data_IF_190630956491
#
_entry.id   IF_190630956491
#
_cell.length_a   1.000
_cell.length_b   1.000
_cell.length_c   1.000
_cell.angle_alpha   90.00
_cell.angle_beta   90.00
_cell.angle_gamma   90.00
#
_symmetry.space_group_name_H-M   'P 1'
#
loop_
_entity.id
_entity.type
_entity.pdbx_description
1 polymer ?
#
# COMPACT_ATOMS: atom_id res chain seq x y z
N UNK A 1 -18.76 18.02 -4.11
CA UNK A 1 -18.94 16.71 -3.43
C UNK A 1 -18.52 16.42 -2.09
N UNK A 2 -17.02 17.04 -2.09
CA UNK A 2 -16.01 17.01 -0.88
C UNK A 2 -16.74 17.73 0.45
N UNK A 3 -17.06 18.67 0.15
CA UNK A 3 -17.78 19.79 1.50
C UNK A 3 -19.19 19.12 2.04
N UNK A 4 -19.95 18.00 1.54
CA UNK A 4 -20.87 17.56 2.40
C UNK A 4 -20.46 16.38 3.22
N UNK A 5 -19.56 15.84 2.77
CA UNK A 5 -18.88 14.88 3.87
C UNK A 5 -18.16 15.25 4.96
N UNK A 6 -17.12 16.10 4.41
CA UNK A 6 -15.85 16.96 5.31
C UNK A 6 -15.98 18.32 5.70
N UNK A 7 -15.61 18.39 6.43
CA UNK A 7 -15.76 20.08 7.51
C UNK A 7 -14.01 20.33 7.01
N UNK A 8 -12.91 19.67 6.97
CA UNK A 8 -11.37 19.57 6.82
C UNK A 8 -11.37 20.41 5.51
N UNK A 9 -10.15 21.23 5.92
CA UNK A 9 -10.15 21.91 4.26
C UNK A 9 -8.94 20.98 3.56
N UNK A 10 -9.35 22.37 2.48
CA UNK A 10 -8.40 21.27 1.36
C UNK A 10 -7.09 20.84 1.34
N UNK A 11 -6.34 21.67 2.07
CA UNK A 11 -5.10 21.81 2.32
C UNK A 11 -4.68 19.91 3.39
N UNK A 12 -5.42 20.19 4.33
CA UNK A 12 -5.34 18.77 4.86
C UNK A 12 -5.60 17.72 4.02
N UNK A 13 -6.54 17.68 3.12
CA UNK A 13 -6.41 16.55 2.18
C UNK A 13 -5.23 16.45 1.26
N UNK A 14 -4.65 17.13 0.69
CA UNK A 14 -3.57 17.36 -0.23
C UNK A 14 -2.70 17.23 0.41
N UNK A 15 -2.46 17.55 1.73
CA UNK A 15 -1.11 17.04 2.82
C UNK A 15 -1.38 15.43 2.74
N UNK A 16 -2.53 14.91 2.88
CA UNK A 16 -2.72 13.00 3.53
C UNK A 16 -2.13 12.76 2.02
N UNK A 17 -2.84 12.78 0.59
CA UNK A 17 -2.89 13.01 -0.17
C UNK A 17 -1.18 12.96 -0.93
N UNK A 18 -0.25 14.01 -0.66
CA UNK A 18 0.70 13.73 -0.89
C UNK A 18 2.18 13.06 0.20
N UNK A 19 1.50 12.68 1.24
CA UNK A 19 2.24 12.10 2.47
C UNK A 19 1.83 10.47 2.01
N UNK A 20 0.95 10.08 1.40
CA UNK A 20 0.86 8.53 1.15
C UNK A 20 1.26 8.13 -0.58
N UNK A 21 1.65 9.60 -1.15
CA UNK A 21 2.20 8.89 -2.70
C UNK A 21 3.49 9.03 -2.32
N UNK A 22 3.98 10.15 -1.61
CA UNK A 22 5.49 9.79 -1.41
C UNK A 22 6.40 8.92 -0.26
N UNK A 23 5.77 8.08 0.21
CA UNK A 23 5.65 6.86 0.85
C UNK A 23 5.85 5.79 -0.09
N UNK A 24 5.13 5.73 -1.11
CA UNK A 24 5.44 4.81 -2.07
C UNK A 24 6.47 4.90 -3.32
N UNK A 25 7.36 6.11 -2.85
CA UNK A 25 8.44 6.84 -4.08
C UNK A 25 9.67 5.83 -3.91
N UNK A 26 10.27 5.90 -2.42
CA UNK A 26 10.93 5.01 -2.06
C UNK A 26 10.55 3.42 -2.36
N UNK A 27 9.77 3.09 -2.15
CA UNK A 27 9.67 1.73 -2.36
C UNK A 27 9.69 1.24 -3.46
N UNK A 28 8.93 2.00 -4.40
CA UNK A 28 8.47 1.85 -5.95
C UNK A 28 9.92 1.66 -6.79
N UNK A 29 10.45 2.80 -6.00
CA UNK A 29 12.26 3.17 -6.60
C UNK A 29 12.98 1.74 -6.36
N UNK A 30 13.34 1.27 -5.15
CA UNK A 30 14.19 0.40 -4.93
C UNK A 30 13.40 -1.05 -5.74
N UNK A 31 12.28 -1.37 -6.02
CA UNK A 31 11.80 -2.44 -6.26
C UNK A 31 11.99 -2.68 -7.39
N UNK A 32 11.87 -1.80 -8.48
CA UNK A 32 11.53 -1.88 -10.01
C UNK A 32 12.64 -0.97 -10.82
N UNK A 33 12.75 0.36 -9.88
CA UNK A 33 14.00 1.61 -10.97
C UNK A 33 15.21 0.68 -10.33
N UNK A 34 15.57 0.85 -9.71
CA UNK A 34 16.71 0.66 -9.04
C UNK A 34 17.26 -0.76 -9.72
N UNK A 35 16.96 -1.45 -9.92
CA UNK A 35 16.43 -3.17 -9.57
C UNK A 35 17.03 -3.24 -11.10
N UNK A 36 15.94 -2.33 -11.92
CA UNK A 36 16.23 -2.26 -13.86
C UNK A 36 17.59 -1.87 -14.15
N UNK A 37 18.25 -0.71 -13.31
CA UNK A 37 19.49 0.09 -13.37
C UNK A 37 20.33 -0.84 -13.39
N UNK A 38 20.04 -1.11 -11.88
CA UNK A 38 21.69 -1.69 -11.55
C UNK A 38 21.75 -3.36 -12.87
N UNK A 39 20.64 -3.67 -13.33
CA UNK A 39 20.52 -5.27 -13.72
C UNK A 39 21.44 -4.44 -15.02
N UNK A 40 21.12 -3.35 -15.99
CA UNK A 40 21.38 -2.42 -17.16
C UNK A 40 22.92 -2.40 -16.77
N UNK A 41 23.81 -1.85 -15.96
CA UNK A 41 25.04 -1.95 -15.51
C UNK A 41 25.33 -3.14 -15.43
N UNK A 42 25.22 -4.23 -15.71
CA UNK A 42 25.90 -5.56 -15.21
C UNK A 42 25.88 -6.23 -13.82
N UNK A 43 25.06 -5.26 -13.15
CA UNK A 43 25.04 -5.81 -11.75
C UNK A 43 24.83 -7.49 -11.46
N UNK A 44 25.40 -8.12 -10.70
CA UNK A 44 25.26 -9.47 -10.53
C UNK A 44 23.49 -9.85 -10.19
N UNK A 45 23.32 -11.10 -10.12
CA UNK A 45 21.69 -11.41 -9.96
C UNK A 45 21.83 -11.31 -8.05
N UNK A 46 23.11 -12.01 -7.66
CA UNK A 46 23.04 -11.41 -6.15
C UNK A 46 23.17 -10.28 -5.74
N UNK A 47 23.69 -9.69 -5.90
CA UNK A 47 23.21 -7.93 -5.47
C UNK A 47 21.96 -7.68 -5.91
N UNK A 48 21.08 -7.65 -6.96
CA UNK A 48 20.09 -7.59 -7.11
C UNK A 48 18.94 -8.40 -6.34
N UNK A 49 19.05 -9.62 -5.82
CA UNK A 49 18.61 -10.24 -4.81
C UNK A 49 18.61 -9.72 -3.66
N UNK A 50 19.83 -8.63 -3.37
CA UNK A 50 20.04 -8.10 -1.87
C UNK A 50 18.86 -7.24 -1.91
N UNK A 51 18.94 -6.11 -2.66
CA UNK A 51 17.58 -5.06 -2.83
C UNK A 51 16.54 -5.22 -2.70
N UNK A 52 15.87 -6.82 -3.11
CA UNK A 52 14.10 -7.15 -2.56
C UNK A 52 14.54 -7.10 -1.15
N UNK A 53 15.53 -7.98 -0.30
CA UNK A 53 15.05 -7.77 1.28
C UNK A 53 15.33 -6.33 1.77
N UNK A 54 14.91 -5.35 1.30
CA UNK A 54 14.78 -3.82 1.53
C UNK A 54 13.27 -3.73 1.82
N UNK A 55 12.44 -4.42 0.62
CA UNK A 55 11.04 -4.60 1.00
C UNK A 55 10.83 -5.21 1.91
N UNK A 56 11.12 -5.98 2.68
CA UNK A 56 10.56 -6.64 4.32
C UNK A 56 10.51 -5.79 4.95
N UNK A 57 11.91 -4.89 5.13
CA UNK A 57 11.77 -3.74 6.38
C UNK A 57 10.45 -2.85 6.57
N UNK A 58 9.72 -2.52 5.42
CA UNK A 58 8.16 -1.89 5.41
C UNK A 58 7.20 -3.07 5.67
N UNK A 59 7.56 -4.64 6.19
CA UNK A 59 6.20 -5.33 6.59
C UNK A 59 6.92 -5.58 7.56
N UNK A 60 8.14 -5.51 8.07
CA UNK A 60 8.61 -5.58 9.58
C UNK A 60 8.41 -4.28 10.60
N UNK A 61 8.00 -3.09 9.98
CA UNK A 61 8.05 -2.11 10.66
C UNK A 61 7.11 -1.96 11.84
N UNK A 62 5.96 -3.02 12.44
CA UNK A 62 5.35 -3.17 13.28
C UNK A 62 6.30 -3.28 14.58
N UNK A 63 7.41 -3.71 14.57
CA UNK A 63 8.33 -3.70 15.60
C UNK A 63 8.60 -2.67 16.34
N UNK A 64 8.66 -1.62 15.58
CA UNK A 64 9.27 -0.40 16.52
C UNK A 64 7.82 0.83 16.13
N UNK A 65 6.58 0.60 15.64
CA UNK A 65 5.66 1.13 16.15
C UNK A 65 5.11 1.92 17.23
N UNK A 66 5.24 1.51 18.13
CA UNK A 66 4.89 1.95 19.50
C UNK A 66 5.98 2.95 20.31
N UNK A 67 7.50 2.80 19.42
CA UNK A 67 8.23 3.89 19.15
C UNK A 67 7.40 5.19 19.06
N UNK A 68 6.92 5.35 17.64
CA UNK A 68 6.56 6.52 17.19
C UNK A 68 5.36 6.73 18.36
N UNK A 69 4.26 6.00 18.59
CA UNK A 69 2.90 6.34 19.20
C UNK A 69 3.68 6.84 20.73
N UNK A 70 4.92 6.74 21.35
CA UNK A 70 5.17 7.21 22.49
C UNK A 70 5.67 8.19 22.34
N UNK A 71 6.99 8.27 21.43
CA UNK A 71 7.76 9.31 21.58
C UNK A 71 7.15 10.57 21.13
N UNK A 72 6.75 11.70 21.96
CA UNK A 72 6.30 12.95 21.16
C UNK A 72 7.03 14.19 21.26
N UNK A 73 7.16 14.58 20.59
CA UNK A 73 7.89 16.15 20.06
C UNK A 73 7.44 17.13 20.63
N UNK A 74 7.64 18.51 20.85
CA UNK A 74 7.04 19.49 21.83
C UNK A 74 5.92 19.54 20.80
N UNK A 75 4.95 20.20 22.00
CA UNK A 75 3.29 20.78 21.10
C UNK A 75 3.56 21.82 20.54
N UNK A 76 4.52 22.73 20.23
CA UNK A 76 4.93 23.42 18.95
C UNK A 76 5.15 22.65 17.88
N UNK A 77 5.98 21.61 17.91
CA UNK A 77 6.07 20.71 16.20
C UNK A 77 5.48 19.83 16.04
N UNK A 78 4.15 19.25 17.03
CA UNK A 78 3.19 18.68 17.09
C UNK A 78 3.93 16.79 17.18
N UNK A 79 3.05 16.03 17.41
CA UNK A 79 3.81 14.56 17.83
C UNK A 79 3.94 14.15 16.25
N UNK A 80 2.84 13.71 15.36
CA UNK A 80 3.67 12.88 14.44
C UNK A 80 3.64 13.66 13.68
N UNK A 81 3.76 15.00 13.41
CA UNK A 81 3.94 15.45 12.28
C UNK A 81 5.65 16.25 12.78
N UNK A 82 6.12 15.96 13.79
CA UNK A 82 7.70 16.23 14.20
C UNK A 82 8.52 14.74 13.87
N UNK A 83 7.94 13.21 13.84
CA UNK A 83 8.31 12.63 12.77
C UNK A 83 8.48 12.61 11.71
N UNK A 84 7.33 12.94 11.06
CA UNK A 84 6.97 13.24 9.31
C UNK A 84 8.10 14.25 8.76
N UNK A 85 8.15 15.10 9.72
CA UNK A 85 9.41 16.39 9.51
C UNK A 85 10.86 16.05 9.50
N UNK A 86 11.23 15.17 10.94
CA UNK A 86 12.56 14.31 10.66
C UNK A 86 12.61 13.43 9.52
N UNK A 87 11.47 12.39 9.22
CA UNK A 87 11.62 11.36 8.34
C UNK A 87 11.63 11.91 6.62
N UNK A 88 11.23 12.80 6.78
CA UNK A 88 11.25 13.10 5.26
C UNK A 88 12.15 14.26 5.34
N UNK A 89 13.07 14.90 5.97
CA UNK A 89 14.14 15.45 6.19
C UNK A 89 15.11 14.79 5.73
N UNK A 90 15.33 13.47 6.28
CA UNK A 90 16.24 12.72 6.23
C UNK A 90 16.45 11.99 4.54
N UNK A 91 14.81 11.54 4.25
CA UNK A 91 15.21 11.20 2.85
C UNK A 91 15.27 12.08 2.11
N UNK A 92 14.86 13.56 2.11
CA UNK A 92 15.39 14.00 1.14
C UNK A 92 16.85 14.40 0.89
N UNK A 93 17.85 14.41 1.95
CA UNK A 93 19.16 14.38 2.43
C UNK A 93 19.59 13.27 1.84
N UNK A 94 19.33 12.05 2.15
CA UNK A 94 19.75 11.01 1.72
C UNK A 94 19.29 10.73 0.03
N UNK A 95 18.45 10.57 -0.93
CA UNK A 95 18.11 10.90 -1.65
C UNK A 95 19.30 11.76 -2.58
N UNK A 96 19.86 13.43 -2.34
CA UNK A 96 19.94 14.22 -2.54
C UNK A 96 21.57 13.45 -2.69
N UNK A 97 22.20 12.81 -1.17
CA UNK A 97 23.31 12.31 -1.38
C UNK A 97 23.47 10.74 -2.39
N UNK A 98 22.82 10.24 -2.70
CA UNK A 98 22.48 9.01 -3.63
C UNK A 98 22.56 9.48 -5.26
N UNK A 99 22.34 10.75 -5.06
CA UNK A 99 22.19 11.14 -6.78
C UNK A 99 23.25 11.65 -7.23
N UNK A 100 24.57 11.91 -6.07
CA UNK A 100 25.60 12.05 -6.23
C UNK A 100 26.95 10.72 -5.96
N UNK A 101 26.46 9.68 -6.29
CA UNK A 101 27.08 8.73 -5.96
C UNK A 101 26.96 8.03 -7.90
N UNK A 102 28.10 7.18 -7.87
CA UNK A 102 27.81 6.42 -9.29
C UNK A 102 27.41 5.16 -8.71
N UNK A 103 26.29 4.78 -8.70
CA UNK A 103 25.34 3.47 -8.64
C UNK A 103 26.38 1.95 -8.76
N UNK A 104 27.68 2.17 -9.88
CA UNK A 104 27.99 1.19 -10.48
C UNK A 104 29.42 1.45 -10.06
N UNK A 105 30.09 1.93 -9.24
CA UNK A 105 31.56 1.75 -8.57
C UNK A 105 31.04 1.78 -7.18
N UNK A 106 29.68 2.27 -6.72
CA UNK A 106 29.86 2.96 -5.27
C UNK A 106 28.14 1.85 -4.68
N UNK A 107 28.20 0.31 -5.42
CA UNK A 107 27.45 -0.04 -4.73
C UNK A 107 26.80 -0.62 -3.15
N UNK A 108 27.78 -1.20 -2.43
CA UNK A 108 27.81 -1.11 -1.21
C UNK A 108 27.49 0.32 -0.51
N UNK A 109 27.74 1.29 -0.60
CA UNK A 109 27.51 2.64 -0.12
C UNK A 109 26.05 2.81 -0.60
N UNK A 110 25.73 2.91 -1.55
CA UNK A 110 23.90 3.68 -2.08
C UNK A 110 23.38 2.03 -1.74
N UNK A 111 23.90 0.65 -1.30
CA UNK A 111 22.91 0.13 -1.00
C UNK A 111 22.77 -0.15 0.93
N UNK A 112 23.34 0.30 1.38
CA UNK A 112 23.35 0.76 3.20
C UNK A 112 22.28 2.38 2.87
N UNK A 113 22.90 3.12 1.90
CA UNK A 113 21.92 4.52 1.96
C UNK A 113 20.05 3.89 1.73
N UNK A 114 19.83 2.93 0.73
CA UNK A 114 18.81 2.56 0.70
C UNK A 114 18.37 2.12 1.72
N UNK A 115 19.16 1.01 2.93
CA UNK A 115 18.31 0.59 4.27
C UNK A 115 17.95 1.59 4.84
N UNK A 116 19.16 2.69 4.92
CA UNK A 116 18.65 3.85 5.67
C UNK A 116 17.28 4.17 5.46
N UNK A 117 17.42 4.98 3.85
CA UNK A 117 15.98 4.96 3.20
C UNK A 117 14.65 3.96 3.53
N UNK A 118 14.98 2.87 3.01
CA UNK A 118 14.22 1.88 3.25
C UNK A 118 13.47 2.09 5.29
N UNK A 119 13.90 2.73 6.07
CA UNK A 119 14.05 2.40 7.62
C UNK A 119 12.81 4.03 7.48
N UNK A 120 13.79 5.30 7.49
CA UNK A 120 13.18 6.47 6.92
C UNK A 120 11.66 5.89 6.66
N UNK A 121 11.45 5.30 5.21
CA UNK A 121 10.32 5.13 4.57
C UNK A 121 9.09 4.40 5.71
N UNK A 122 8.93 3.24 5.84
CA UNK A 122 8.57 2.69 6.69
C UNK A 122 8.30 3.33 8.11
N UNK A 123 9.12 4.45 8.83
CA UNK A 123 9.00 5.15 10.07
C UNK A 123 7.71 6.17 9.63
N UNK A 124 8.16 6.66 8.57
CA UNK A 124 7.43 7.87 8.20
C UNK A 124 5.73 7.08 7.57
N UNK A 125 5.94 6.20 6.92
CA UNK A 125 4.53 5.31 7.09
C UNK A 125 3.63 5.22 7.95
N UNK A 126 4.21 4.74 9.27
CA UNK A 126 3.77 4.47 10.88
C UNK A 126 3.89 5.98 11.12
N UNK A 127 4.29 7.27 10.74
CA UNK A 127 3.82 8.58 11.49
C UNK A 127 2.30 8.88 10.81
N UNK A 128 2.66 8.74 9.39
CA UNK A 128 1.50 9.33 8.32
C UNK A 128 0.27 7.63 8.83
N UNK A 129 0.15 7.18 9.19
CA UNK A 129 -1.22 5.90 9.41
C UNK A 129 -1.28 6.89 10.16
N UNK A 130 -0.64 6.89 11.81
CA UNK A 130 -0.43 6.97 13.56
C UNK A 130 -1.69 8.89 13.06
N UNK A 131 -1.03 9.69 12.15
CA UNK A 131 -1.92 11.29 12.33
C UNK A 131 -2.91 11.16 11.71
N UNK A 132 -3.31 10.02 10.51
CA UNK A 132 -4.23 9.98 10.00
C UNK A 132 -5.48 9.35 10.20
N UNK A 133 -4.90 8.30 11.14
CA UNK A 133 -5.99 7.64 11.98
C UNK A 133 -6.89 8.84 13.16
N UNK A 134 -5.98 9.63 13.40
CA UNK A 134 -6.08 10.48 14.61
C UNK A 134 -6.99 11.68 14.11
N UNK A 135 -6.81 11.93 12.71
CA UNK A 135 -7.49 13.19 12.07
C UNK A 135 -9.02 13.33 12.13
N UNK A 136 -8.90 11.57 11.25
CA UNK A 136 -10.14 11.25 10.37
C UNK A 136 -11.52 11.20 11.62
N UNK A 137 -12.72 11.63 11.60
CA UNK A 137 -13.38 11.05 11.80
C UNK A 137 -14.55 9.81 11.66
N UNK A 138 -14.95 8.67 11.88
CA UNK A 138 -15.42 7.87 11.23
C UNK A 138 -16.03 7.85 9.97
N UNK A 139 -16.96 8.81 9.72
CA UNK A 139 -17.63 9.14 8.14
C UNK A 139 -16.47 9.62 7.16
N UNK A 140 -14.84 9.74 7.34
CA UNK A 140 -13.78 10.73 6.81
C UNK A 140 -13.00 9.73 6.25
N UNK A 141 -13.47 8.30 7.49
CA UNK A 141 -12.31 7.45 6.87
C UNK A 141 -12.27 6.62 5.47
N UNK A 142 -13.47 6.07 5.09
CA UNK A 142 -13.39 5.73 3.82
C UNK A 142 -12.78 6.89 2.95
N UNK A 143 -12.89 8.15 2.59
CA UNK A 143 -12.41 8.85 1.91
C UNK A 143 -10.64 9.19 2.13
N UNK A 144 -9.89 8.97 3.01
CA UNK A 144 -8.95 8.85 3.47
C UNK A 144 -8.06 7.49 3.13
N UNK A 145 -8.69 6.58 2.77
CA UNK A 145 -8.37 5.49 2.54
C UNK A 145 -8.04 4.97 1.30
N UNK A 146 -9.32 6.22 0.26
CA UNK A 146 -9.43 5.98 -0.53
C UNK A 146 -8.21 7.01 -1.21
N UNK A 147 -8.27 8.27 -0.36
CA UNK A 147 -6.47 8.93 -0.57
C UNK A 147 -5.53 8.05 -0.56
N UNK A 148 -5.32 7.48 0.17
CA UNK A 148 -4.29 5.97 0.73
C UNK A 148 -4.04 5.53 -0.03
N UNK A 149 -4.72 4.77 -1.07
CA UNK A 149 -4.93 3.52 -2.38
C UNK A 149 -4.35 4.52 -3.04
N UNK A 150 -5.14 5.42 -3.74
CA UNK A 150 -4.47 6.28 -5.00
C UNK A 150 -3.24 6.94 -4.98
N UNK A 151 -3.16 7.41 -3.75
CA UNK A 151 -1.62 8.02 -3.48
C UNK A 151 -0.64 7.11 -3.19
N UNK A 152 -0.58 5.93 -3.06
CA UNK A 152 0.18 4.58 -3.25
C UNK A 152 0.53 4.38 -4.61
N UNK A 153 -0.88 4.18 -5.27
CA UNK A 153 -0.55 3.94 -6.55
C UNK A 153 0.02 4.86 -7.69
N UNK A 154 0.04 6.09 -7.08
CA UNK A 154 0.16 7.21 -7.77
C UNK A 154 2.08 7.15 -7.50
N UNK A 155 2.18 7.04 -6.22
CA UNK A 155 3.68 7.68 -5.74
C UNK A 155 4.39 6.09 -6.58
N UNK A 156 3.83 4.55 -6.62
CA UNK A 156 4.60 3.63 -7.43
C UNK A 156 4.50 3.90 -8.53
N UNK A 157 3.65 4.37 -9.30
CA UNK A 157 3.99 4.73 -11.18
C UNK A 157 4.87 6.01 -11.17
N UNK A 158 5.48 6.82 -10.05
CA UNK A 158 6.24 7.98 -10.29
C UNK A 158 7.86 7.25 -10.12
N UNK A 159 7.41 6.64 -8.84
CA UNK A 159 9.03 5.93 -7.94
C UNK A 159 9.56 5.15 -9.25
N UNK A 160 8.35 4.24 -9.97
CA UNK A 160 9.04 2.96 -10.83
C UNK A 160 8.97 3.60 -12.05
N UNK A 161 8.05 4.06 -12.85
CA UNK A 161 7.72 4.28 -14.02
C UNK A 161 8.46 5.75 -14.39
N UNK A 162 8.18 7.11 -14.03
CA UNK A 162 8.69 8.00 -14.40
C UNK A 162 10.32 7.92 -14.37
N UNK A 163 11.31 7.34 -13.17
CA UNK A 163 12.25 7.14 -13.08
C UNK A 163 12.71 6.25 -13.68
N UNK A 164 12.00 5.35 -14.52
CA UNK A 164 12.54 4.12 -16.19
C UNK A 164 12.44 5.16 -17.03
N UNK A 165 11.80 5.67 -17.24
CA UNK A 165 11.34 6.62 -18.45
C UNK A 165 12.23 7.96 -18.69
N UNK A 166 12.68 8.41 -17.35
CA UNK A 166 13.45 9.68 -17.56
C UNK A 166 14.92 9.10 -17.48
N UNK A 167 15.25 8.21 -17.00
CA UNK A 167 16.62 7.65 -17.04
C UNK A 167 17.28 7.51 -18.33
N UNK A 168 17.08 7.59 -18.95
CA UNK A 168 17.61 7.10 -20.31
C UNK A 168 18.15 8.55 -21.03
N UNK A 169 17.76 9.56 -20.69
CA UNK A 169 17.48 10.77 -21.09
C UNK A 169 18.27 11.73 -20.30
N UNK A 170 17.85 11.42 -18.90
CA UNK A 170 18.44 12.95 -17.83
C UNK A 170 19.67 12.28 -16.90
N UNK A 171 19.78 10.89 -17.00
CA UNK A 171 20.95 10.45 -15.96
C UNK A 171 20.27 9.74 -14.76
N UNK A 172 21.39 9.44 -14.32
CA UNK A 172 21.30 8.51 -12.78
C UNK A 172 20.74 10.45 -11.63
N UNK A 173 21.79 10.79 -11.71
CA UNK A 173 21.60 11.89 -10.78
C UNK A 173 20.33 12.77 -10.51
N UNK A 174 19.92 13.34 -12.16
CA UNK A 174 18.65 13.38 -12.21
C UNK A 174 17.30 12.93 -11.76
N UNK A 175 17.36 11.64 -12.43
CA UNK A 175 16.34 10.56 -11.93
C UNK A 175 15.83 10.55 -10.13
N UNK A 176 17.10 10.36 -9.41
CA UNK A 176 17.19 10.28 -8.18
C UNK A 176 16.52 11.86 -7.49
N UNK A 177 17.38 13.20 -7.97
CA UNK A 177 16.75 14.09 -7.16
C UNK A 177 15.10 14.51 -7.92
N UNK A 178 14.49 13.76 -8.95
CA UNK A 178 12.84 14.22 -9.28
C UNK A 178 12.32 13.26 -7.97
N UNK A 179 12.79 12.29 -7.28
CA UNK A 179 12.13 11.70 -6.42
C UNK A 179 12.58 12.72 -4.82
N UNK A 180 13.48 13.26 -4.58
CA UNK A 180 13.87 14.13 -3.51
C UNK A 180 12.75 15.16 -3.89
N UNK A 181 12.61 15.55 -4.90
CA UNK A 181 11.59 16.89 -5.17
C UNK A 181 9.87 16.43 -4.87
N UNK A 182 9.90 15.49 -5.50
CA UNK A 182 8.50 14.50 -5.38
C UNK A 182 8.41 14.86 -3.53
N UNK A 183 9.24 13.85 -2.79
CA UNK A 183 9.29 14.00 -1.05
C UNK A 183 9.36 15.31 -0.44
N UNK A 184 10.03 16.17 -1.25
CA UNK A 184 10.20 17.97 -0.71
C UNK A 184 9.17 18.46 -0.83
N UNK A 185 7.93 18.34 -1.81
CA UNK A 185 6.54 18.58 -1.62
C UNK A 185 5.71 18.65 -0.42
N UNK A 186 5.65 17.09 0.40
CA UNK A 186 5.24 17.26 1.51
C UNK A 186 5.38 17.49 2.30
N UNK A 187 7.29 17.50 2.43
CA UNK A 187 7.60 18.16 3.49
C UNK A 187 7.81 20.04 3.63
N UNK A 188 7.16 20.76 2.65
CA UNK A 188 7.00 22.17 2.77
C UNK A 188 5.80 22.30 2.99
N UNK A 189 5.08 21.42 2.76
CA UNK A 189 3.23 21.44 3.55
C UNK A 189 3.33 20.73 4.62
N UNK A 190 4.22 20.34 5.36
CA UNK A 190 3.65 19.53 6.79
C UNK A 190 4.77 20.93 7.73
N UNK A 191 5.77 21.81 6.99
CA UNK A 191 5.67 23.29 7.66
C UNK A 191 4.86 23.83 7.80
N UNK A 192 3.71 24.17 7.03
CA UNK A 192 2.47 25.15 6.97
C UNK A 192 1.68 24.66 7.77
N UNK A 193 1.43 23.29 8.10
CA UNK A 193 0.41 22.08 8.52
C UNK A 193 0.32 22.03 10.02
N UNK A 194 -0.47 22.74 11.05
CA UNK A 194 -0.88 22.26 12.29
C UNK A 194 -1.38 21.79 12.50
N UNK A 195 -0.76 20.47 13.09
CA UNK A 195 -1.24 19.66 14.13
C UNK A 195 -2.03 19.57 14.83
N UNK A 196 -3.49 19.19 15.01
CA UNK A 196 -4.25 19.32 16.18
C UNK A 196 -4.11 18.99 17.79
N UNK A 197 -4.15 19.05 18.68
CA UNK A 197 -3.83 18.75 19.77
C UNK A 197 -4.37 17.84 20.65
N UNK A 198 -3.89 16.05 20.52
CA UNK A 198 -4.19 15.11 20.89
C UNK A 198 -4.20 15.15 22.44
N UNK A 199 -5.43 15.41 22.86
CA UNK A 199 -5.70 15.53 24.53
C UNK A 199 -5.08 13.84 25.05
N UNK A 200 -5.54 12.85 24.54
CA UNK A 200 -5.43 11.68 24.57
C UNK A 200 -3.62 11.53 25.03
N UNK A 201 -3.27 10.80 26.43
CA UNK A 201 -1.77 10.38 26.16
C UNK A 201 -1.87 8.60 25.64
N UNK A 202 -0.80 8.41 25.22
CA UNK A 202 -0.24 7.30 24.74
C UNK A 202 -0.26 6.67 25.88
N UNK A 203 -0.11 5.24 25.80
CA UNK A 203 0.31 4.16 26.39
C UNK A 203 1.97 4.02 26.74
N UNK A 204 2.36 3.79 28.15
CA UNK A 204 3.30 4.16 28.74
C UNK A 204 4.47 2.93 28.90
N UNK A 205 5.66 3.17 28.78
CA UNK A 205 6.41 2.03 28.98
C UNK A 205 6.37 1.06 28.51
N UNK A 206 6.32 -0.21 29.70
CA UNK A 206 6.25 -1.65 29.00
C UNK A 206 4.86 -1.52 28.39
N UNK A 207 3.76 -1.13 28.58
CA UNK A 207 1.88 -0.91 27.96
C UNK A 207 2.16 -0.38 26.19
N UNK A 208 3.36 0.02 26.11
CA UNK A 208 3.21 0.52 24.95
C UNK A 208 3.68 -0.61 24.16
N UNK A 209 4.71 -1.79 24.23
CA UNK A 209 5.00 -2.00 23.59
C UNK A 209 4.32 -3.91 24.10
N UNK A 210 3.77 -3.75 24.45
CA UNK A 210 2.76 -5.30 25.00
C UNK A 210 1.46 -4.91 23.90
N UNK A 211 1.32 -3.62 23.58
CA UNK A 211 0.58 -3.09 22.75
C UNK A 211 0.30 -4.06 21.30
N UNK A 212 1.35 -4.54 20.98
CA UNK A 212 1.73 -5.43 20.01
C UNK A 212 0.89 -6.77 19.94
N UNK A 213 1.07 -7.24 21.19
CA UNK A 213 0.54 -8.62 21.41
C UNK A 213 -1.08 -8.46 22.01
N UNK A 214 -1.47 -7.30 22.74
CA UNK A 214 -2.72 -6.77 23.72
C UNK A 214 -3.55 -5.96 22.46
N UNK A 215 -3.46 -5.97 21.40
CA UNK A 215 -4.46 -5.72 20.40
C UNK A 215 -4.62 -6.97 20.02
N UNK A 216 -4.56 -7.99 19.92
CA UNK A 216 -4.65 -9.36 19.52
C UNK A 216 -5.52 -10.37 20.60
N UNK A 217 -5.86 -9.35 21.46
CA UNK A 217 -6.92 -9.85 22.69
C UNK A 217 -8.14 -8.94 22.74
N UNK A 218 -8.49 -8.59 21.60
CA UNK A 218 -9.37 -7.26 21.57
C UNK A 218 -11.07 -8.50 20.98
N UNK A 219 -12.19 -8.15 21.42
CA UNK A 219 -13.17 -9.21 21.47
C UNK A 219 -13.34 -9.30 19.92
N UNK A 220 -13.85 -10.63 19.20
CA UNK A 220 -14.51 -10.73 18.35
C UNK A 220 -12.66 -10.84 17.20
N UNK A 221 -11.55 -10.96 17.88
CA UNK A 221 -10.29 -10.83 17.04
C UNK A 221 -10.38 -12.14 15.99
N UNK A 222 -11.04 -13.57 16.76
CA UNK A 222 -10.60 -14.33 15.25
C UNK A 222 -11.61 -14.25 14.23
N UNK A 223 -12.73 -13.14 14.49
CA UNK A 223 -12.74 -13.21 13.37
C UNK A 223 -12.50 -12.11 11.84
N UNK A 224 -12.25 -11.16 12.96
CA UNK A 224 -10.79 -10.17 11.97
C UNK A 224 -9.80 -10.50 11.98
N UNK A 225 -9.33 -11.67 12.47
CA UNK A 225 -8.28 -12.36 11.54
C UNK A 225 -8.09 -13.29 10.63
N UNK A 226 -9.60 -13.56 10.63
CA UNK A 226 -10.58 -14.46 9.13
C UNK A 226 -10.52 -13.51 8.60
N UNK A 227 -11.12 -11.99 8.53
CA UNK A 227 -11.36 -11.04 7.61
C UNK A 227 -10.57 -10.82 6.93
N UNK A 228 -8.94 -10.43 7.75
CA UNK A 228 -7.56 -9.91 7.08
C UNK A 228 -7.07 -11.25 6.50
N UNK A 229 -7.61 -12.72 6.61
CA UNK A 229 -6.97 -13.70 5.66
C UNK A 229 -7.71 -13.85 4.88
N UNK A 230 -8.99 -14.35 4.59
CA UNK A 230 -9.66 -14.71 3.94
C UNK A 230 -10.53 -13.83 3.04
N UNK A 231 -10.83 -12.54 3.24
CA UNK A 231 -11.16 -11.41 2.53
C UNK A 231 -10.58 -10.94 1.07
N UNK A 232 -9.36 -10.80 1.09
CA UNK A 232 -8.34 -10.60 0.18
C UNK A 232 -7.93 -11.76 -1.09
N UNK A 233 -7.94 -13.16 -0.25
CA UNK A 233 -7.25 -14.22 -0.36
C UNK A 233 -7.41 -14.62 -1.95
N UNK A 234 -8.91 -14.94 -2.55
CA UNK A 234 -9.24 -15.08 -3.81
C UNK A 234 -8.80 -14.18 -4.88
N UNK A 235 -9.21 -13.38 -4.92
CA UNK A 235 -8.45 -12.00 -5.55
C UNK A 235 -7.06 -11.80 -5.39
N UNK A 236 -5.88 -12.33 -4.41
CA UNK A 236 -4.76 -11.70 -4.29
C UNK A 236 -4.29 -13.17 -5.22
N UNK A 237 -4.66 -14.08 -5.17
CA UNK A 237 -4.19 -15.44 -5.85
C UNK A 237 -4.34 -14.77 -7.57
N UNK A 238 -5.47 -14.57 -7.86
CA UNK A 238 -6.17 -14.19 -9.51
C UNK A 238 -4.97 -13.47 -9.56
N UNK A 239 -4.33 -12.13 -8.65
CA UNK A 239 -3.83 -11.00 -8.88
C UNK A 239 -2.01 -11.66 -9.42
N UNK A 240 -1.57 -12.56 -8.96
CA UNK A 240 -0.49 -12.67 -8.50
C UNK A 240 0.08 -13.89 -9.68
N UNK A 241 -1.56 -14.45 -10.52
CA UNK A 241 -1.35 -14.79 -11.92
C UNK A 241 -1.64 -14.39 -12.86
N UNK A 242 -1.84 -13.29 -12.64
CA UNK A 242 -2.31 -12.54 -14.25
C UNK A 242 -0.95 -12.06 -14.96
N UNK A 243 0.34 -11.75 -14.90
CA UNK A 243 1.53 -11.81 -15.39
C UNK A 243 1.94 -12.83 -15.87
N UNK A 244 2.22 -13.70 -15.02
CA UNK A 244 2.62 -15.05 -15.71
C UNK A 244 1.51 -15.77 -16.86
N UNK A 245 0.42 -15.76 -16.67
CA UNK A 245 -0.35 -16.22 -17.75
C UNK A 245 -0.51 -15.68 -18.94
N UNK A 246 -0.08 -14.13 -18.75
CA UNK A 246 -0.10 -13.04 -20.01
C UNK A 246 1.70 -13.48 -20.85
N UNK A 247 3.07 -13.91 -20.37
CA UNK A 247 3.85 -14.19 -20.93
C UNK A 247 3.46 -15.74 -21.20
N UNK A 248 2.98 -16.05 -20.58
CA UNK A 248 2.94 -18.24 -21.08
C UNK A 248 2.49 -17.79 -22.46
N UNK A 249 1.34 -17.01 -22.22
CA UNK A 249 0.30 -16.63 -23.49
C UNK A 249 0.68 -15.86 -24.59
N UNK A 250 2.02 -15.53 -24.62
CA UNK A 250 3.05 -15.08 -25.75
C UNK A 250 3.12 -13.41 -26.29
N UNK A 251 2.28 -12.74 -24.78
CA UNK A 251 2.03 -11.45 -24.83
C UNK A 251 3.63 -10.77 -24.07
N UNK A 252 3.61 -9.78 -25.24
CA UNK A 252 5.09 -8.88 -25.05
C UNK A 252 5.19 -8.30 -23.67
N UNK A 253 6.69 -8.20 -23.46
CA UNK A 253 6.42 -7.40 -21.94
C UNK A 253 5.94 -5.93 -22.08
N UNK A 254 6.36 -5.56 -23.03
CA UNK A 254 5.74 -3.74 -23.29
C UNK A 254 3.99 -3.70 -23.00
N UNK A 255 3.22 -4.84 -24.01
CA UNK A 255 1.75 -4.75 -23.70
C UNK A 255 1.78 -5.39 -22.58
N UNK A 256 2.10 -6.21 -21.75
CA UNK A 256 1.60 -6.62 -20.16
C UNK A 256 1.70 -5.26 -19.83
N UNK A 257 3.28 -4.76 -19.12
CA UNK A 257 3.82 -3.32 -19.20
C UNK A 257 2.62 -2.27 -19.03
N UNK A 258 1.60 -1.75 -20.19
CA UNK A 258 1.11 -1.16 -20.41
C UNK A 258 -0.18 -1.24 -19.82
N UNK A 259 -0.40 -2.55 -20.33
CA UNK A 259 -2.05 -3.28 -19.36
C UNK A 259 -2.39 -3.44 -18.27
N UNK A 260 -1.05 -4.04 -17.34
CA UNK A 260 -1.16 -4.35 -16.45
C UNK A 260 -0.70 -3.12 -15.26
N UNK A 261 0.09 -2.57 -15.65
CA UNK A 261 0.72 -1.48 -14.90
C UNK A 261 0.66 0.09 -14.64
N UNK A 262 0.40 0.11 -15.96
CA UNK A 262 0.03 1.46 -16.11
C UNK A 262 -1.76 1.61 -16.37
N UNK A 263 -2.39 0.98 -17.00
CA UNK A 263 -3.74 1.61 -17.29
C UNK A 263 -4.59 0.64 -16.14
N UNK A 264 -4.08 -0.65 -15.60
CA UNK A 264 -4.70 -1.32 -14.25
C UNK A 264 -4.46 0.11 -13.27
N UNK A 265 -3.11 0.61 -12.72
CA UNK A 265 -3.03 1.60 -11.64
C UNK A 265 -3.99 2.82 -11.95
N UNK A 266 -4.46 3.48 -13.07
CA UNK A 266 -4.85 4.49 -13.43
C UNK A 266 -6.38 4.22 -13.24
N UNK A 267 -6.94 2.42 -13.39
CA UNK A 267 -8.32 2.61 -13.20
C UNK A 267 -8.21 2.10 -11.51
N UNK A 268 -7.03 1.60 -10.73
CA UNK A 268 -7.09 1.76 -9.38
C UNK A 268 -7.24 3.00 -8.69
N UNK A 269 -6.38 3.74 -9.04
CA UNK A 269 -6.33 5.77 -8.53
C UNK A 269 -8.34 6.00 -8.86
N UNK A 270 -8.85 6.09 -10.02
CA UNK A 270 -9.88 6.00 -9.94
C UNK A 270 -11.40 5.56 -9.33
N UNK A 271 -10.93 4.25 -9.41
CA UNK A 271 -11.60 3.32 -7.98
C UNK A 271 -11.62 3.63 -6.54
N UNK A 272 -10.44 3.50 -5.96
CA UNK A 272 -10.31 3.93 -4.96
C UNK A 272 -11.02 5.12 -4.37
N UNK A 273 -10.94 6.17 -5.16
CA UNK A 273 -11.38 7.95 -4.46
C UNK A 273 -12.84 7.49 -4.97
N UNK A 274 -13.38 6.94 -5.64
CA UNK A 274 -15.01 6.42 -5.95
C UNK A 274 -15.28 5.80 -4.71
N UNK A 275 -14.56 4.34 -4.46
CA UNK A 275 -15.25 3.91 -2.95
C UNK A 275 -14.88 3.70 -1.80
N UNK A 276 -13.69 5.21 -1.27
CA UNK A 276 -13.77 6.03 -0.47
C UNK A 276 -14.80 6.95 -0.02
N UNK A 277 -15.27 7.42 -1.00
CA UNK A 277 -16.60 8.21 -1.06
C UNK A 277 -17.70 7.51 -0.85
N UNK A 278 -18.12 5.99 -1.98
CA UNK A 278 -19.28 5.54 -1.44
C UNK A 278 -18.87 4.83 -0.06
N UNK A 279 -18.04 4.61 0.30
CA UNK A 279 -17.68 3.90 1.92
C UNK A 279 -18.56 5.47 2.72
N UNK A 280 -17.87 6.73 2.47
CA UNK A 280 -18.75 7.66 2.94
C UNK A 280 -20.10 8.10 3.18
N UNK A 281 -20.65 7.78 2.30
CA UNK A 281 -21.92 8.08 1.58
C UNK A 281 -22.45 6.64 1.90
N UNK A 282 -22.69 5.60 1.57
CA UNK A 282 -23.54 4.53 1.97
C UNK A 282 -23.31 3.60 2.90
N UNK A 283 -21.91 3.93 3.57
CA UNK A 283 -21.29 2.40 4.54
C UNK A 283 -21.01 1.49 4.29
N UNK A 284 -20.37 0.81 5.93
CA UNK A 284 -19.54 -0.16 5.54
C UNK A 284 -20.47 -1.25 4.73
N UNK A 285 -21.89 -1.68 5.22
CA UNK A 285 -22.07 -2.73 4.88
C UNK A 285 -22.34 -3.07 3.56
N UNK A 286 -22.86 -1.93 2.96
CA UNK A 286 -23.28 -1.96 1.47
C UNK A 286 -21.67 -2.04 0.63
N UNK A 287 -21.25 -1.20 1.03
CA UNK A 287 -20.10 -1.34 0.16
C UNK A 287 -19.22 -3.04 0.93
N UNK A 288 -19.31 -3.29 1.69
CA UNK A 288 -18.79 -4.66 1.79
C UNK A 288 -19.13 -5.64 0.75
N UNK A 289 -20.83 -5.65 0.71
CA UNK A 289 -21.73 -6.24 -0.91
C UNK A 289 -21.30 -6.31 -1.90
N UNK A 290 -20.65 -4.50 -1.86
CA UNK A 290 -20.08 -4.29 -3.29
C UNK A 290 -18.93 -4.70 -3.44
N UNK A 291 -18.15 -5.13 -2.73
CA UNK A 291 -16.40 -5.74 -2.83
C UNK A 291 -16.76 -6.97 -3.26
N UNK A 292 -17.66 -7.61 -2.08
CA UNK A 292 -17.68 -9.00 -2.55
C UNK A 292 -18.53 -9.82 -4.42
N UNK A 293 -19.06 -8.79 -5.01
CA UNK A 293 -19.56 -8.82 -6.15
C UNK A 293 -18.50 -8.58 -6.94
N UNK A 294 -17.63 -7.81 -6.87
CA UNK A 294 -16.90 -7.31 -7.79
C UNK A 294 -15.87 -7.97 -7.33
N UNK A 295 -15.17 -8.97 -6.46
CA UNK A 295 -14.00 -9.22 -6.34
C UNK A 295 -14.63 -10.65 -7.65
N UNK A 296 -15.66 -11.46 -7.09
CA UNK A 296 -16.30 -12.52 -7.77
C UNK A 296 -15.94 -12.29 -9.02
N UNK A 297 -16.67 -11.39 -9.48
CA UNK A 297 -16.76 -10.89 -11.66
C UNK A 297 -15.23 -10.05 -11.80
N UNK A 298 -14.22 -9.95 -11.05
CA UNK A 298 -12.68 -9.92 -11.29
C UNK A 298 -11.89 -10.98 -11.43
N UNK A 299 -12.25 -12.14 -10.62
CA UNK A 299 -11.58 -13.39 -10.38
C UNK A 299 -12.32 -14.28 -11.92
N UNK A 300 -13.35 -14.29 -11.64
CA UNK A 300 -14.13 -14.65 -13.26
C UNK A 300 -13.35 -14.11 -14.41
N UNK A 301 -13.78 -12.91 -14.28
CA UNK A 301 -12.78 -12.23 -15.81
C UNK A 301 -11.39 -12.56 -15.60
N UNK A 302 -10.65 -13.05 -15.16
CA UNK A 302 -8.76 -13.84 -14.59
C UNK A 302 -8.96 -15.34 -15.64
N UNK A 303 -10.36 -15.92 -15.42
CA UNK A 303 -10.41 -17.24 -15.21
C UNK A 303 -10.12 -17.39 -16.80
N UNK A 304 -11.16 -16.35 -17.85
CA UNK A 304 -11.10 -16.36 -19.13
C UNK A 304 -9.78 -16.26 -19.54
N UNK A 305 -8.59 -15.65 -18.85
CA UNK A 305 -7.22 -15.40 -19.28
C UNK A 305 -6.54 -16.52 -19.12
N UNK A 306 -7.16 -17.20 -17.98
CA UNK A 306 -6.66 -18.36 -17.56
C UNK A 306 -6.75 -19.95 -18.63
N UNK A 307 -8.06 -19.89 -19.04
CA UNK A 307 -8.57 -20.93 -20.42
C UNK A 307 -7.82 -20.12 -21.64
N UNK A 308 -7.02 -19.02 -22.15
CA UNK A 308 -6.42 -18.94 -23.14
C UNK A 308 -7.06 -17.89 -24.03
N UNK A 309 -7.79 -17.07 -23.57
CA UNK A 309 -8.90 -16.16 -24.05
C UNK A 309 -8.00 -14.99 -24.08
N UNK A 310 -6.67 -15.03 -25.03
CA UNK A 310 -5.90 -13.60 -24.51
C UNK A 310 -5.90 -12.47 -25.92
N UNK A 311 -7.08 -12.40 -26.45
CA UNK A 311 -7.33 -11.03 -27.24
C UNK A 311 -7.22 -10.22 -26.80
N UNK A 312 -6.58 -9.39 -27.27
CA UNK A 312 -6.41 -7.69 -26.39
C UNK A 312 -7.84 -6.97 -25.91
N UNK A 313 -9.08 -7.56 -26.29
CA UNK A 313 -10.01 -6.90 -25.51
C UNK A 313 -10.07 -7.61 -24.39
N UNK A 314 -10.10 -9.15 -24.42
CA UNK A 314 -10.41 -9.89 -23.17
C UNK A 314 -9.94 -9.61 -22.54
N UNK A 315 -8.27 -9.02 -22.13
CA UNK A 315 -6.95 -8.88 -21.28
C UNK A 315 -7.58 -7.65 -20.53
N UNK A 316 -7.18 -6.47 -21.44
CA UNK A 316 -7.68 -5.27 -20.97
C UNK A 316 -8.95 -5.53 -19.77
N UNK A 317 -10.44 -6.42 -20.60
CA UNK A 317 -11.68 -6.10 -19.40
C UNK A 317 -11.06 -7.13 -18.33
N UNK A 318 -10.08 -8.14 -18.43
CA UNK A 318 -9.87 -8.70 -17.23
C UNK A 318 -8.77 -7.88 -16.55
N UNK A 319 -8.13 -7.03 -16.61
CA UNK A 319 -6.93 -6.47 -16.11
C UNK A 319 -8.18 -5.33 -15.27
N UNK A 320 -8.90 -4.48 -15.78
CA UNK A 320 -9.73 -3.20 -15.75
C UNK A 320 -11.03 -3.97 -14.21
N UNK A 321 -11.32 -4.81 -15.07
CA UNK A 321 -12.20 -5.48 -14.03
C UNK A 321 -11.41 -5.77 -12.88
N UNK A 322 -10.18 -6.63 -12.43
CA UNK A 322 -9.10 -7.29 -11.81
C UNK A 322 -9.04 -6.05 -10.78
N UNK A 323 -8.88 -4.47 -11.20
CA UNK A 323 -8.81 -3.68 -10.76
C UNK A 323 -9.99 -3.07 -9.78
N UNK A 324 -10.87 -3.14 -10.13
CA UNK A 324 -12.17 -2.46 -9.98
C UNK A 324 -12.93 -3.46 -8.56
N UNK A 325 -12.64 -4.68 -8.61
CA UNK A 325 -12.38 -5.43 -7.39
C UNK A 325 -11.23 -5.59 -6.38
N UNK A 326 -10.46 -5.39 -7.05
CA UNK A 326 -8.85 -5.44 -6.01
C UNK A 326 -8.95 -4.55 -4.57
N UNK A 327 -8.95 -2.68 -5.76
CA UNK A 327 -8.55 -1.95 -5.25
C UNK A 327 -9.62 -1.40 -3.92
N UNK A 328 -10.47 -1.68 -4.42
CA UNK A 328 -11.96 -1.08 -3.49
C UNK A 328 -11.76 -2.15 -2.49
N UNK A 329 -11.63 -3.43 -2.39
CA UNK A 329 -11.80 -4.24 -1.45
C UNK A 329 -10.24 -4.16 -0.39
N UNK A 330 -9.45 -3.50 -0.96
CA UNK A 330 -8.06 -2.85 -0.14
C UNK A 330 -8.57 -1.32 1.02
N UNK A 331 -9.35 -0.51 -0.41
CA UNK A 331 -9.45 0.59 0.55
C UNK A 331 -10.35 0.22 1.79
N UNK A 332 -11.84 -0.89 1.35
CA UNK A 332 -12.60 -1.33 2.02
C UNK A 332 -12.04 -1.88 3.77
N UNK A 333 -11.40 -2.56 3.26
CA UNK A 333 -10.60 -3.71 4.17
C UNK A 333 -9.55 -2.08 5.28
N UNK A 334 -8.97 -1.24 4.66
CA UNK A 334 -8.13 -0.32 5.27
C UNK A 334 -8.93 0.28 6.38
N UNK A 335 -10.00 0.73 5.39
CA UNK A 335 -11.11 1.40 6.60
C UNK A 335 -11.46 0.49 7.34
N UNK A 336 -11.88 -0.38 7.56
CA UNK A 336 -12.26 -1.48 8.78
C UNK A 336 -10.97 -1.36 9.62
N UNK A 337 -9.54 -1.76 9.15
CA UNK A 337 -8.49 -1.66 10.18
C UNK A 337 -8.61 -0.07 11.31
N UNK A 338 -8.82 1.16 10.40
CA UNK A 338 -8.86 2.13 10.79
C UNK A 338 -9.99 2.31 11.79
N UNK A 339 -11.18 1.44 11.94
CA UNK A 339 -12.51 1.50 12.95
C UNK A 339 -11.69 0.50 14.06
N UNK A 340 -10.85 -0.28 13.88
CA UNK A 340 -10.65 -1.22 15.03
C UNK A 340 -9.32 -0.18 15.79
N UNK A 341 -8.93 0.97 15.38
CA UNK A 341 -7.70 2.15 16.06
C UNK A 341 -8.24 2.25 17.51
N UNK A 342 -7.09 2.34 18.27
CA UNK A 342 -7.23 2.81 19.64
C UNK A 342 -6.56 4.39 19.54
N UNK A 343 -7.17 4.99 19.93
CA UNK A 343 -7.12 6.76 20.30
C UNK A 343 -5.62 6.89 21.00
N UNK A 344 -5.27 5.70 21.75
CA UNK A 344 -3.55 5.94 22.88
C UNK A 344 -2.83 5.14 22.15
N UNK A 345 -3.05 4.58 20.98
CA UNK A 345 -1.72 4.06 20.22
C UNK A 345 -2.15 3.72 18.45
N UNK A 346 -2.67 4.74 18.06
CA UNK A 346 -3.11 5.03 16.61
C UNK A 346 -2.06 4.45 15.43
N UNK A 347 -0.86 4.61 15.81
CA UNK A 347 0.05 4.14 14.52
C UNK A 347 0.37 2.53 15.05
N UNK A 348 0.44 2.50 16.17
CA UNK A 348 0.97 0.81 16.38
C UNK A 348 -0.35 0.13 16.04
N UNK A 349 -1.59 0.62 16.39
CA UNK A 349 -2.91 -0.42 16.08
C UNK A 349 -2.93 -0.65 14.45
N UNK A 350 -2.74 0.82 14.04
CA UNK A 350 -3.38 -0.14 11.97
C UNK A 350 -1.72 -0.40 11.71
N UNK A 351 -0.75 -0.06 12.10
CA UNK A 351 0.45 -1.16 11.72
C UNK A 351 0.56 -2.37 11.69
N UNK A 352 0.26 -2.59 13.06
CA UNK A 352 0.08 -4.27 13.24
C UNK A 352 -1.21 -5.09 12.38
N UNK A 353 -2.36 -4.17 12.33
CA UNK A 353 -3.05 -4.84 11.58
C UNK A 353 -2.39 -4.95 9.96
N UNK A 354 -1.80 -3.66 9.46
CA UNK A 354 -1.57 -3.80 7.91
C UNK A 354 -0.28 -4.33 8.15
N UNK A 355 0.37 -5.08 8.35
CA UNK A 355 1.50 -5.71 8.39
C UNK A 355 1.28 -7.00 8.40
N UNK A 356 0.58 -7.60 9.72
CA UNK A 356 -0.31 -9.03 9.15
C UNK A 356 -0.91 -9.09 7.86
N UNK A 357 -2.37 -8.00 7.46
CA UNK A 357 -2.48 -8.46 5.73
C UNK A 357 -1.35 -8.43 4.79
N UNK A 358 -0.12 -7.69 5.26
CA UNK A 358 0.96 -7.42 3.58
C UNK A 358 1.82 -9.01 3.96
N UNK A 359 1.88 -9.83 5.42
CA UNK A 359 2.50 -11.30 5.39
C UNK A 359 1.53 -11.96 4.74
N UNK A 360 0.37 -11.94 4.81
CA UNK A 360 -0.89 -12.84 4.06
C UNK A 360 -0.73 -12.65 2.90
N UNK A 361 -0.59 -11.30 2.31
CA UNK A 361 -0.98 -10.57 0.53
C UNK A 361 0.31 -12.08 0.54
N UNK A 362 1.59 -11.33 0.62
CA UNK A 362 2.78 -12.05 0.29
C UNK A 362 2.83 -13.43 0.17
N UNK A 363 2.17 -14.43 1.34
CA UNK A 363 1.66 -15.78 1.43
C UNK A 363 0.72 -16.32 0.47
N UNK A 364 -0.31 -15.69 0.58
CA UNK A 364 -1.30 -16.12 -0.84
C UNK A 364 -1.09 -16.15 -1.49
N UNK A 365 -0.57 -15.04 -2.47
CA UNK A 365 0.52 -14.64 -3.70
C UNK A 365 1.45 -16.04 -3.91
N UNK A 366 2.46 -16.23 -3.02
CA UNK A 366 3.03 -17.43 -3.50
C UNK A 366 2.53 -18.31 -3.19
N UNK A 367 1.63 -19.18 -2.52
CA UNK A 367 0.40 -20.03 -2.78
C UNK A 367 -0.38 -20.16 -4.26
N UNK A 368 -0.30 -18.84 -4.76
CA UNK A 368 -0.79 -18.82 -6.10
C UNK A 368 -0.28 -19.60 -7.22
N UNK A 369 0.85 -19.28 -7.07
CA UNK A 369 2.51 -19.45 -8.11
C UNK A 369 2.26 -20.98 -8.00
N UNK A 370 2.86 -21.33 -6.56
CA UNK A 370 2.82 -22.25 -6.20
C UNK A 370 1.79 -23.67 -7.11
N UNK A 371 0.44 -23.60 -6.59
CA UNK A 371 -1.12 -24.42 -7.12
C UNK A 371 -0.95 -23.76 -8.93
N UNK A 372 -0.53 -22.61 -9.23
CA UNK A 372 -0.46 -22.87 -10.78
C UNK A 372 0.43 -23.67 -11.00
N UNK A 373 2.07 -23.78 -10.84
CA UNK A 373 2.73 -24.67 -11.07
C UNK A 373 2.38 -26.32 -11.29
N UNK A 374 1.47 -27.02 -10.00
CA UNK A 374 1.18 -28.07 -9.91
C UNK A 374 -0.25 -28.42 -10.43
N UNK A 375 -1.43 -27.67 -10.78
CA UNK A 375 -2.57 -27.54 -11.35
C UNK A 375 -2.67 -26.82 -12.46
N UNK A 376 -2.38 -26.30 -13.53
CA UNK A 376 -2.04 -25.12 -14.14
C UNK A 376 -3.10 -23.58 -13.74
N UNK A 377 -3.08 -22.64 -14.40
CA UNK A 377 -3.60 -21.48 -13.85
C UNK A 377 -4.64 -21.58 -14.08
N UNK A 378 -5.88 -22.62 -14.79
CA UNK A 378 -7.37 -22.93 -14.35
C UNK A 378 -7.41 -23.50 -12.79
N UNK A 379 -6.89 -24.51 -12.41
CA UNK A 379 -6.99 -24.88 -11.00
C UNK A 379 -6.81 -24.15 -9.99
N UNK A 380 -5.95 -23.06 -9.86
CA UNK A 380 -5.55 -22.35 -9.33
C UNK A 380 -6.65 -20.90 -8.99
N UNK A 381 -7.20 -20.74 -10.11
CA UNK A 381 -8.23 -19.58 -9.96
C UNK A 381 -9.77 -20.27 -9.92
N UNK A 382 -9.96 -21.45 -9.83
CA UNK A 382 -10.83 -22.33 -9.14
C UNK A 382 -10.90 -22.36 -7.92
N UNK A 383 -9.79 -22.20 -7.30
CA UNK A 383 -9.02 -21.84 -5.59
C UNK A 383 -9.42 -20.72 -5.09
N UNK A 384 -8.99 -19.93 -6.16
CA UNK A 384 -9.57 -18.12 -6.07
C UNK A 384 -10.43 -17.78 -5.74
N UNK A 385 -11.44 -18.40 -6.66
CA UNK A 385 -13.01 -18.53 -6.69
C UNK A 385 -13.59 -19.17 -5.29
N UNK A 386 -13.08 -20.59 -4.95
CA UNK A 386 -13.24 -20.91 -3.51
C UNK A 386 -12.81 -19.92 -2.56
N UNK A 387 -12.06 -19.27 -2.52
CA UNK A 387 -11.31 -18.18 -1.43
C UNK A 387 -11.85 -17.00 -1.67
N UNK A 388 -12.56 -16.24 -2.83
CA UNK A 388 -13.76 -15.34 -2.35
C UNK A 388 -15.01 -15.65 -2.21
N UNK A 389 -15.39 -16.84 -1.92
CA UNK A 389 -17.13 -17.42 -1.43
C UNK A 389 -16.34 -17.27 -0.09
N UNK A 390 -15.46 -18.24 0.47
CA UNK A 390 -15.40 -18.18 1.69
C UNK A 390 -14.63 -16.41 2.51
N UNK A 391 -14.31 -15.90 1.74
CA UNK A 391 -14.22 -14.30 2.14
C UNK A 391 -15.40 -13.76 2.06
N UNK A 392 -16.53 -14.10 1.18
CA UNK A 392 -17.64 -13.26 1.39
C UNK A 392 -18.58 -13.66 2.62
N UNK A 393 -18.47 -15.19 2.70
CA UNK A 393 -18.94 -15.58 3.77
C UNK A 393 -18.72 -14.99 4.87
N UNK A 394 -16.93 -14.79 5.43
CA UNK A 394 -16.69 -13.87 6.45
C UNK A 394 -16.99 -12.51 6.60
N UNK A 395 -16.84 -12.09 5.60
CA UNK A 395 -16.97 -10.47 5.44
C UNK A 395 -18.45 -10.39 5.88
N UNK A 396 -19.29 -11.15 5.35
CA UNK A 396 -21.31 -10.78 5.82
C UNK A 396 -21.22 -11.20 6.80
N UNK A 397 -20.75 -12.05 7.91
CA UNK A 397 -20.70 -12.31 9.07
C UNK A 397 -20.19 -11.54 9.71
N UNK A 398 -19.08 -10.97 9.22
CA UNK A 398 -18.36 -9.93 10.15
C UNK A 398 -19.11 -8.42 10.23
N UNK A 399 -19.60 -7.81 9.39
CA UNK A 399 -20.58 -6.43 8.98
C UNK A 399 -21.77 -7.27 9.73
N UNK A 400 -22.56 -7.81 9.44
CA UNK A 400 -23.77 -7.98 10.18
C UNK A 400 -24.21 -8.09 11.69
N UNK A 401 -22.77 -8.25 12.59
CA UNK A 401 -22.64 -7.98 13.78
C UNK A 401 -22.45 -7.04 14.42
N UNK A 402 -22.46 -5.72 13.35
CA UNK A 402 -21.98 -4.44 13.48
C UNK A 402 -23.13 -3.56 13.97
N UNK A 403 -24.16 -4.05 13.47
CA UNK A 403 -25.24 -3.19 13.34
C UNK A 403 -26.34 -3.67 14.72
N UNK A 404 -26.11 -4.90 14.95
CA UNK A 404 -26.72 -5.45 16.62
C UNK A 404 -25.82 -4.97 17.85
#
# INVERSE_FOLDING_TARGET
MFKIISQKPLSVWSLIASLYTTQYLGLSFFSVALVAILRKQGASLEQISSVYVLGMIGACKFLWSPIVDKFRFTPKIGHFRGWLLLMQSLLVVLLCFISSLDVATNFSMVYLLCIFMAICGATQDIATDGLVCSLLTEKERGIGNGIQTAGGMFGFMIGAGLVLMAYPSVGWQVAVLILAAGTAVSWVQLLFFKEPEFHIQPYQGWQAVSRLFSFWRQPNIFKWLAMLFLFPMGITIAYSLLTPALVDNQWSLERIGFVVDVLGPIMGILSSLLTGWMISRFGRNKMTYYCIVMQFLSVVSVLFVAWGYTSEPVVVMAVLAHFLGYVPSVTMLSTLMMDRVSQKSPATDYTVQFSVYQFIAMGVGGLGMTLAGRMGYEGAIYIALGGVILGAITAINYVAKQDN
#
